data_IF_513615016656
#
_entry.id   IF_513615016656
#
_cell.length_a   1.000
_cell.length_b   1.000
_cell.length_c   1.000
_cell.angle_alpha   90.00
_cell.angle_beta   90.00
_cell.angle_gamma   90.00
#
_symmetry.space_group_name_H-M   'P 1'
#
loop_
_entity.id
_entity.type
_entity.pdbx_description
1 polymer ?
#
# COMPACT_ATOMS: atom_id res chain seq x y z
N UNK A 1 10.61 -10.71 -6.17
CA UNK A 1 11.12 -9.44 -5.35
C UNK A 1 10.11 -8.46 -5.94
N UNK A 2 9.20 -7.48 -5.37
CA UNK A 2 8.09 -6.93 -5.92
C UNK A 2 8.18 -5.70 -6.95
N UNK A 3 9.49 -5.71 -7.28
CA UNK A 3 9.73 -5.01 -9.04
C UNK A 3 9.90 -5.57 -9.91
N UNK A 4 9.81 -6.81 -9.96
CA UNK A 4 9.63 -7.44 -11.15
C UNK A 4 7.88 -7.69 -11.30
N UNK A 5 7.81 -7.85 -12.87
CA UNK A 5 6.70 -8.48 -13.22
C UNK A 5 5.68 -9.06 -12.38
N UNK A 6 5.98 -10.01 -12.23
CA UNK A 6 5.07 -10.59 -11.44
C UNK A 6 4.61 -10.13 -9.99
N UNK A 7 5.55 -9.29 -9.11
CA UNK A 7 5.22 -8.78 -8.23
C UNK A 7 4.63 -7.17 -7.93
N UNK A 8 4.95 -6.68 -9.60
CA UNK A 8 3.92 -5.42 -9.90
C UNK A 8 2.57 -6.03 -10.48
N UNK A 9 2.37 -7.00 -11.20
CA UNK A 9 1.22 -7.72 -11.24
C UNK A 9 0.01 -8.20 -10.09
N UNK A 10 1.25 -8.74 -9.08
CA UNK A 10 0.56 -9.05 -7.74
C UNK A 10 -0.34 -7.80 -7.05
N UNK A 11 0.71 -6.69 -7.14
CA UNK A 11 0.37 -5.89 -6.65
C UNK A 11 -0.91 -5.27 -6.85
N UNK A 12 -0.72 -4.84 -8.18
CA UNK A 12 -2.34 -4.30 -9.11
C UNK A 12 -3.53 -5.11 -8.79
N UNK A 13 -3.08 -6.36 -8.72
CA UNK A 13 -4.31 -7.60 -8.36
C UNK A 13 -5.13 -7.18 -7.35
N UNK A 14 -4.27 -7.23 -6.25
CA UNK A 14 -4.22 -7.00 -4.60
C UNK A 14 -5.13 -5.81 -4.59
N UNK A 15 -4.61 -4.68 -5.28
CA UNK A 15 -5.50 -2.96 -5.06
C UNK A 15 -6.45 -3.23 -5.87
N UNK A 16 -6.63 -4.33 -6.93
CA UNK A 16 -7.88 -3.92 -7.79
C UNK A 16 -9.05 -4.78 -6.70
N UNK A 17 -8.56 -5.75 -6.06
CA UNK A 17 -9.49 -6.68 -5.01
C UNK A 17 -10.08 -5.75 -4.03
N UNK A 18 -9.20 -5.03 -3.49
CA UNK A 18 -9.22 -4.50 -2.01
C UNK A 18 -9.96 -3.26 -2.24
N UNK A 19 -9.43 -2.21 -3.00
CA UNK A 19 -9.92 -1.11 -3.76
C UNK A 19 -10.68 -1.21 -4.70
N UNK A 20 -11.48 -1.01 -5.22
CA UNK A 20 -12.46 -1.61 -6.40
C UNK A 20 -12.82 -0.38 -7.02
N UNK A 21 -12.54 0.66 -6.02
CA UNK A 21 -13.21 1.95 -6.32
C UNK A 21 -12.23 2.64 -6.83
N UNK A 22 -10.84 2.09 -7.25
CA UNK A 22 -10.02 2.75 -7.90
C UNK A 22 -9.72 2.64 -9.63
N UNK A 23 -10.98 2.41 -10.26
CA UNK A 23 -10.80 2.56 -11.45
C UNK A 23 -9.48 2.26 -12.14
N UNK A 24 -8.71 3.09 -11.70
CA UNK A 24 -7.39 2.87 -12.92
C UNK A 24 -5.86 2.54 -12.11
N UNK A 25 -6.24 1.96 -10.56
CA UNK A 25 -5.39 1.42 -9.84
C UNK A 25 -4.48 2.83 -9.34
N UNK A 26 -3.63 2.37 -9.04
CA UNK A 26 -2.07 3.06 -8.20
C UNK A 26 -1.45 4.03 -10.02
N UNK A 27 -1.51 5.33 -9.49
CA UNK A 27 -0.26 6.10 -10.39
C UNK A 27 1.00 5.08 -10.69
N UNK A 28 1.61 5.30 -11.26
CA UNK A 28 3.07 4.77 -11.81
C UNK A 28 4.08 5.10 -10.89
N UNK A 29 4.22 6.35 -10.21
CA UNK A 29 5.17 6.53 -9.49
C UNK A 29 4.69 6.31 -8.29
N UNK A 30 3.54 6.02 -7.38
CA UNK A 30 2.94 5.44 -6.52
C UNK A 30 3.79 3.55 -6.52
N UNK A 31 3.58 3.04 -7.18
CA UNK A 31 3.30 1.45 -7.96
C UNK A 31 5.14 1.26 -7.61
N UNK A 32 5.82 1.86 -8.05
CA UNK A 32 7.31 2.03 -7.50
C UNK A 32 7.71 2.63 -6.52
N UNK A 33 7.21 3.23 -5.65
CA UNK A 33 7.81 3.72 -4.20
C UNK A 33 6.98 2.58 -3.07
N UNK A 34 5.86 2.27 -3.88
CA UNK A 34 4.81 0.99 -2.95
C UNK A 34 5.95 -0.53 -2.90
N UNK A 35 6.68 -0.81 -3.99
CA UNK A 35 7.22 -2.11 -4.23
C UNK A 35 8.59 -2.06 -4.12
N UNK A 36 9.10 -0.73 -3.92
CA UNK A 36 10.77 -0.36 -3.15
C UNK A 36 10.06 -0.90 -1.76
N UNK A 37 9.33 -0.31 -0.88
CA UNK A 37 9.10 -0.62 0.36
C UNK A 37 8.46 -1.96 0.28
N UNK A 38 7.78 -2.68 -0.09
CA UNK A 38 7.77 -3.67 -0.35
C UNK A 38 8.67 -5.01 -0.05
N UNK A 39 9.95 -4.40 -1.12
CA UNK A 39 11.23 -5.73 -1.00
C UNK A 39 12.15 -4.91 0.36
N UNK A 40 11.47 -4.04 1.32
CA UNK A 40 12.33 -3.33 2.47
C UNK A 40 13.39 -2.55 2.32
N UNK A 41 13.03 -1.67 1.41
CA UNK A 41 13.90 -0.13 1.03
C UNK A 41 13.02 0.71 2.17
N UNK A 42 14.42 1.29 2.11
CA UNK A 42 14.02 3.22 3.19
C UNK A 42 13.60 3.52 2.03
N UNK A 43 12.33 4.49 1.41
CA UNK A 43 12.02 5.57 0.38
C UNK A 43 11.72 7.23 1.21
N UNK A 44 12.49 8.04 0.66
CA UNK A 44 12.12 9.47 0.43
C UNK A 44 11.41 9.99 -0.28
N UNK A 45 10.12 10.40 -0.37
CA UNK A 45 9.59 10.93 -1.71
C UNK A 45 8.84 12.54 -1.38
N UNK A 46 9.14 13.18 -2.10
CA UNK A 46 8.71 14.83 -2.27
C UNK A 46 7.57 14.38 -3.62
N UNK A 47 6.05 14.85 -3.24
CA UNK A 47 5.14 14.70 -3.96
C UNK A 47 4.10 15.93 -4.12
N UNK A 48 3.83 16.64 -5.29
CA UNK A 48 2.86 17.71 -4.73
C UNK A 48 2.04 17.37 -3.76
N UNK A 49 1.05 18.52 -3.22
CA UNK A 49 -0.18 18.19 -2.74
C UNK A 49 -1.43 17.67 -3.93
N UNK A 50 -2.14 16.80 -3.54
CA UNK A 50 -3.48 15.80 -4.42
C UNK A 50 -2.64 15.33 -4.91
N UNK A 51 -1.15 14.55 -5.10
CA UNK A 51 -0.37 13.60 -5.88
C UNK A 51 -0.89 12.89 -5.42
N UNK A 52 -1.93 11.92 -4.32
CA UNK A 52 -1.56 10.93 -3.76
C UNK A 52 -0.73 10.44 -2.99
N UNK A 53 -0.06 11.09 -2.09
CA UNK A 53 1.10 10.77 -1.30
C UNK A 53 0.54 9.43 -0.28
N UNK A 54 -0.71 9.43 0.17
CA UNK A 54 -1.72 8.86 1.50
C UNK A 54 -1.61 7.18 0.54
N UNK A 55 -1.79 6.57 -0.63
CA UNK A 55 -1.41 5.64 -1.13
C UNK A 55 -0.21 5.01 -0.95
N UNK A 56 1.16 6.09 -1.26
CA UNK A 56 2.50 4.98 -1.15
C UNK A 56 2.78 4.72 0.14
N UNK A 57 2.34 5.01 1.73
CA UNK A 57 2.24 4.56 2.68
C UNK A 57 1.22 3.35 3.45
N UNK A 58 -0.53 3.92 3.20
CA UNK A 58 -0.98 3.16 3.26
C UNK A 58 -1.58 1.51 2.34
N UNK A 59 -1.03 1.54 1.12
CA UNK A 59 -1.06 0.36 0.26
C UNK A 59 -0.07 -1.09 0.74
N UNK A 60 1.02 -0.41 1.35
CA UNK A 60 2.22 -1.93 1.60
C UNK A 60 1.88 -1.99 2.84
N UNK A 61 0.81 -1.21 3.75
CA UNK A 61 0.09 -2.59 4.80
C UNK A 61 -1.18 -3.04 4.88
N UNK A 62 -2.20 -2.52 3.59
CA UNK A 62 -2.81 -3.70 3.28
C UNK A 62 -2.53 -4.57 2.05
N UNK A 63 -1.73 -4.44 1.43
CA UNK A 63 -1.29 -5.95 0.69
C UNK A 63 -0.41 -6.38 1.59
N UNK A 64 0.82 -6.33 2.53
CA UNK A 64 1.33 -6.80 4.07
C UNK A 64 -0.23 -8.01 4.27
N UNK A 65 -1.36 -7.29 5.19
CA UNK A 65 -2.60 -7.78 5.92
C UNK A 65 -2.74 -8.90 4.98
N UNK A 66 -3.59 -8.98 3.36
CA UNK A 66 -3.94 -9.38 2.80
C UNK A 66 -3.45 -10.99 2.40
N UNK A 67 -1.80 -10.51 2.25
CA UNK A 67 -1.05 -12.00 2.29
C UNK A 67 -0.76 -12.47 3.47
N UNK A 68 -0.55 -11.90 4.67
CA UNK A 68 -0.64 -12.55 6.08
C UNK A 68 -2.08 -13.54 6.06
N UNK A 69 -3.28 -12.91 5.84
CA UNK A 69 -4.26 -13.30 5.87
C UNK A 69 -4.57 -14.98 4.91
N UNK A 70 -3.89 -14.46 3.98
CA UNK A 70 -3.97 -15.40 2.27
C UNK A 70 -2.57 -16.31 1.86
N UNK A 71 -1.77 -16.56 3.07
CA UNK A 71 -0.43 -17.12 2.17
C UNK A 71 -0.04 -17.77 1.08
N UNK A 72 -1.46 -18.71 1.34
CA UNK A 72 -1.66 -19.56 0.11
C UNK A 72 -1.51 -19.06 -1.07
N UNK A 73 -1.82 -18.04 -1.41
CA UNK A 73 -2.55 -17.07 -2.70
C UNK A 73 -1.17 -16.60 -2.94
N UNK A 74 -0.22 -16.42 -2.48
CA UNK A 74 0.81 -15.90 -2.41
C UNK A 74 2.44 -16.72 -2.51
N UNK A 75 2.57 -17.87 -2.83
CA UNK A 75 3.46 -18.52 -2.77
C UNK A 75 5.18 -18.21 -2.74
N UNK A 76 5.14 -16.86 -4.02
CA UNK A 76 6.56 -16.60 -4.26
C UNK A 76 6.86 -15.36 -4.19
N UNK A 77 6.13 -14.37 -2.79
CA UNK A 77 6.21 -13.64 -2.55
C UNK A 77 6.56 -13.50 -0.94
N UNK A 78 8.15 -12.37 -0.57
CA UNK A 78 8.06 -12.50 0.78
C UNK A 78 6.74 -12.05 2.02
N UNK A 79 6.23 -13.14 2.69
CA UNK A 79 5.18 -12.82 3.83
C UNK A 79 5.15 -12.14 4.90
N UNK A 80 5.31 -11.51 5.56
CA UNK A 80 5.21 -10.80 6.88
C UNK A 80 4.55 -11.51 7.84
N UNK A 81 4.43 -12.08 8.90
CA UNK A 81 3.61 -12.68 9.58
C UNK A 81 2.70 -11.66 10.32
N UNK A 82 3.29 -10.76 10.48
CA UNK A 82 2.69 -9.43 11.91
C UNK A 82 2.81 -8.06 10.96
N UNK A 83 2.32 -8.03 9.95
CA UNK A 83 2.52 -6.45 9.39
C UNK A 83 1.67 -5.57 9.90
N UNK A 84 3.11 -4.71 10.89
CA UNK A 84 2.22 -3.37 11.33
C UNK A 84 3.19 -2.33 10.63
N UNK A 85 2.09 -1.18 10.61
CA UNK A 85 2.31 0.30 10.33
C UNK A 85 2.46 1.33 11.17
N UNK A 86 3.40 2.16 11.54
CA UNK A 86 3.09 3.19 12.18
C UNK A 86 3.67 4.94 11.38
N UNK A 87 2.34 5.53 11.09
CA UNK A 87 2.45 6.86 10.75
C UNK A 87 2.68 7.75 11.50
N UNK A 88 3.59 8.86 11.79
CA UNK A 88 3.92 9.98 12.32
C UNK A 88 2.98 10.82 11.71
N UNK A 89 2.65 12.44 12.21
CA UNK A 89 1.82 13.60 11.32
C UNK A 89 2.44 14.49 12.73
N UNK A 90 2.98 15.77 11.84
CA UNK A 90 2.88 16.90 12.85
C UNK A 90 2.07 17.34 13.89
N UNK A 91 0.75 17.21 13.36
CA UNK A 91 -0.23 17.44 13.82
C UNK A 91 -1.70 16.67 14.28
N UNK A 92 -2.45 17.02 14.98
CA UNK A 92 -3.66 16.14 15.28
C UNK A 92 -4.52 15.93 14.17
N UNK A 93 -4.74 17.37 13.90
CA UNK A 93 -5.79 17.33 12.72
C UNK A 93 -5.05 16.50 10.94
N UNK A 94 -4.11 16.46 11.28
CA UNK A 94 -3.59 15.57 9.82
C UNK A 94 -3.59 13.94 10.09
N UNK A 95 -3.42 13.88 11.81
CA UNK A 95 -3.69 12.58 11.56
C UNK A 95 -5.04 12.19 11.32
N UNK A 96 -6.14 12.80 12.12
CA UNK A 96 -7.36 12.60 11.76
C UNK A 96 -7.68 11.78 10.17
N UNK A 97 -7.49 13.35 9.54
CA UNK A 97 -7.72 13.32 8.17
C UNK A 97 -6.99 11.84 7.28
N UNK A 98 -5.03 11.83 8.14
CA UNK A 98 -5.20 10.04 7.21
C UNK A 98 -5.80 9.04 8.10
N UNK A 99 -6.06 9.11 8.95
CA UNK A 99 -6.99 7.97 9.69
C UNK A 99 -8.30 7.75 8.82
N UNK A 100 -9.24 8.56 8.30
CA UNK A 100 -10.54 8.63 7.65
C UNK A 100 -10.05 8.34 6.12
N UNK A 101 -8.99 8.57 5.70
CA UNK A 101 -8.23 8.48 4.00
C UNK A 101 -7.98 6.75 4.22
N UNK A 102 -7.44 6.44 5.41
CA UNK A 102 -6.73 4.55 5.96
C UNK A 102 -8.43 3.93 5.67
N UNK A 103 -9.34 4.32 6.50
CA UNK A 103 -10.61 4.36 7.14
C UNK A 103 -11.57 3.75 5.25
N UNK A 104 -11.32 4.64 4.69
CA UNK A 104 -12.40 4.64 3.16
C UNK A 104 -11.20 3.43 2.17
N UNK A 105 -9.99 3.12 2.07
CA UNK A 105 -9.67 2.07 1.94
C UNK A 105 -9.65 0.93 2.84
N UNK A 106 -9.96 0.80 3.93
CA UNK A 106 -10.35 -0.48 4.25
C UNK A 106 -11.91 -1.06 4.28
N UNK A 107 -12.69 0.20 4.09
CA UNK A 107 -14.43 -0.06 4.51
C UNK A 107 -14.78 -0.46 2.98
N UNK A 108 -14.35 -0.70 2.55
CA UNK A 108 -14.49 -1.43 0.91
C UNK A 108 -14.63 -2.95 0.82
N UNK A 109 -14.73 -3.43 2.22
CA UNK A 109 -15.35 -4.97 2.55
C UNK A 109 -15.84 -5.03 3.43
#
# INVERSE_FOLDING_TARGET
RWRDSKGRRTLKEIVKKLIPQWENGLYPAQSELITRVLDGEDVFCSMATGGGKSATFAVPIIVLREMARNPHLYPNLPVRALPMGLVITPTKGLAANIVRCILCIFSAH
#
